data_IF_817676529667
#
_entry.id   IF_817676529667
#
_cell.length_a   1.000
_cell.length_b   1.000
_cell.length_c   1.000
_cell.angle_alpha   90.00
_cell.angle_beta   90.00
_cell.angle_gamma   90.00
#
_symmetry.space_group_name_H-M   'P 1'
#
loop_
_entity.id
_entity.type
_entity.pdbx_description
1 polymer ?
#
# COMPACT_ATOMS: atom_id res chain seq x y z
N UNK A 1 -5.55 -22.33 7.98
CA UNK A 1 -6.72 -21.18 8.34
C UNK A 1 -6.46 -20.12 7.37
N UNK A 2 -6.62 -19.86 5.98
CA UNK A 2 -6.39 -19.04 5.18
C UNK A 2 -7.98 -17.80 5.58
N UNK A 3 -7.22 -16.70 6.04
CA UNK A 3 -7.49 -15.79 6.41
C UNK A 3 -7.80 -14.67 5.23
N UNK A 4 -9.21 -14.39 4.37
CA UNK A 4 -10.04 -14.10 3.81
C UNK A 4 -9.74 -12.59 4.44
N UNK A 5 -8.53 -11.75 3.66
CA UNK A 5 -8.64 -10.63 4.66
C UNK A 5 -9.41 -9.60 3.35
N UNK A 6 -10.43 -8.92 4.36
CA UNK A 6 -11.40 -8.24 3.13
C UNK A 6 -10.69 -7.64 2.89
N UNK A 7 -10.79 -7.11 1.20
CA UNK A 7 -9.89 -6.16 -0.01
C UNK A 7 -9.57 -4.73 0.48
N UNK A 8 -10.34 -4.49 1.90
CA UNK A 8 -10.17 -3.03 2.13
C UNK A 8 -8.87 -3.42 3.28
N UNK A 9 -8.75 -4.41 3.63
CA UNK A 9 -7.39 -4.33 4.74
C UNK A 9 -6.21 -4.80 3.94
N UNK A 10 -6.04 -5.66 2.95
CA UNK A 10 -4.78 -5.54 1.92
C UNK A 10 -4.65 -4.36 1.47
N UNK A 11 -5.71 -3.28 1.13
CA UNK A 11 -5.33 -2.07 0.81
C UNK A 11 -4.97 -1.08 1.92
N UNK A 12 -5.59 -1.35 3.28
CA UNK A 12 -4.65 -0.78 4.65
C UNK A 12 -3.77 -1.04 4.54
N UNK A 13 -3.07 -2.55 4.73
CA UNK A 13 -1.68 -3.01 4.53
C UNK A 13 -0.30 -2.10 3.71
N UNK A 14 -0.92 -2.65 2.65
CA UNK A 14 -0.34 -2.06 1.20
C UNK A 14 -0.31 -0.43 1.42
N UNK A 15 -0.67 0.53 1.73
CA UNK A 15 -0.81 1.87 2.22
C UNK A 15 -0.18 2.04 3.29
N UNK A 16 -0.01 1.30 4.54
CA UNK A 16 0.84 1.46 5.67
C UNK A 16 2.68 1.12 5.10
N UNK A 17 2.92 0.00 4.37
CA UNK A 17 4.15 -0.21 3.69
C UNK A 17 4.18 0.63 3.02
N UNK A 18 3.28 1.52 1.86
CA UNK A 18 3.77 2.39 0.98
C UNK A 18 4.39 3.77 1.67
N UNK A 19 3.09 4.28 3.28
CA UNK A 19 3.59 5.46 4.41
C UNK A 19 4.84 5.15 5.06
N UNK A 20 5.29 3.72 4.90
CA UNK A 20 6.67 3.80 6.09
C UNK A 20 7.50 4.65 5.41
N UNK A 21 9.05 5.14 6.05
CA UNK A 21 10.08 5.27 5.48
C UNK A 21 10.82 4.05 5.65
N UNK A 22 10.90 4.06 4.25
CA UNK A 22 12.08 2.60 3.51
C UNK A 22 13.10 2.70 2.08
N UNK A 23 13.75 2.28 2.50
CA UNK A 23 14.91 2.61 1.49
C UNK A 23 14.10 1.94 0.04
N UNK A 24 14.04 2.83 -0.75
CA UNK A 24 13.94 2.46 -2.10
C UNK A 24 14.30 1.04 -2.77
N UNK A 25 13.65 0.51 -2.91
CA UNK A 25 14.03 -1.11 -3.24
C UNK A 25 14.91 -0.54 -5.22
N UNK A 26 14.23 0.65 -5.35
CA UNK A 26 14.60 1.22 -7.04
C UNK A 26 13.59 0.81 -7.99
N UNK A 27 12.63 0.17 -7.33
CA UNK A 27 11.72 -0.14 -8.05
C UNK A 27 10.06 1.05 -7.77
N UNK A 28 9.32 1.20 -9.18
CA UNK A 28 8.64 1.67 -9.17
C UNK A 28 7.22 1.06 -8.09
N UNK A 29 6.62 2.55 -7.45
CA UNK A 29 5.98 1.81 -6.37
C UNK A 29 4.57 0.71 -6.67
N UNK A 30 3.60 1.21 -7.61
CA UNK A 30 2.64 0.50 -8.57
C UNK A 30 3.16 -0.81 -8.48
N UNK A 31 3.92 -1.54 -9.04
CA UNK A 31 4.23 -2.66 -9.65
C UNK A 31 5.05 -3.80 -8.37
N UNK A 32 5.56 -2.95 -7.84
CA UNK A 32 6.02 -3.20 -6.13
C UNK A 32 4.99 -3.71 -5.48
N UNK A 33 3.91 -3.23 -5.12
CA UNK A 33 2.90 -3.40 -4.09
C UNK A 33 1.95 -4.79 -4.66
N UNK A 34 1.58 -4.57 -6.42
CA UNK A 34 1.21 -5.36 -6.80
C UNK A 34 1.75 -6.47 -6.70
N UNK A 35 2.92 -6.68 -7.19
CA UNK A 35 3.52 -8.51 -6.90
C UNK A 35 3.62 -8.84 -5.24
N UNK A 36 3.56 -8.04 -4.20
CA UNK A 36 3.62 -8.14 -3.18
C UNK A 36 2.50 -8.50 -2.36
N UNK A 37 1.21 -7.74 -2.94
CA UNK A 37 -0.12 -7.99 -2.22
C UNK A 37 -0.78 -8.32 -2.99
N UNK A 38 -0.91 -8.89 -3.97
CA UNK A 38 -1.87 -9.13 -4.97
C UNK A 38 -2.83 -8.62 -5.75
N UNK A 39 -2.86 -6.94 -5.64
CA UNK A 39 -3.17 -5.90 -6.13
C UNK A 39 -3.46 -6.27 -7.26
N UNK A 40 -5.02 -5.45 -7.62
CA UNK A 40 -5.32 -4.94 -9.08
C UNK A 40 -4.26 -3.39 -9.40
N UNK A 41 -4.31 -3.24 -10.33
CA UNK A 41 -3.84 -1.53 -9.97
C UNK A 41 -4.32 -0.66 -9.93
N UNK A 42 -6.17 -0.65 -10.13
CA UNK A 42 -7.22 0.33 -9.44
C UNK A 42 -6.63 0.43 -7.52
N UNK A 43 -6.78 -0.95 -7.38
CA UNK A 43 -6.26 -1.33 -5.58
C UNK A 43 -4.88 -0.61 -5.32
N UNK A 44 -4.04 -0.63 -6.02
CA UNK A 44 -3.01 -0.22 -6.07
C UNK A 44 -3.10 1.46 -6.10
N UNK A 45 -3.22 1.91 -6.33
CA UNK A 45 -3.35 3.51 -6.47
C UNK A 45 -4.64 4.19 -5.21
N UNK A 46 -5.24 3.11 -5.13
CA UNK A 46 -6.06 3.58 -3.76
C UNK A 46 -5.42 3.11 -2.65
N UNK A 47 -4.44 2.25 -2.39
CA UNK A 47 -3.38 2.12 -1.52
C UNK A 47 -2.43 3.42 -1.55
N UNK A 48 -1.87 3.82 -2.60
CA UNK A 48 -1.33 4.80 -2.86
C UNK A 48 -1.77 6.18 -1.98
N UNK A 49 -2.86 6.55 -2.63
CA UNK A 49 -3.65 7.78 -2.23
C UNK A 49 -3.83 7.81 -0.53
N UNK A 50 -4.39 5.89 0.04
CA UNK A 50 -4.01 6.25 1.32
C UNK A 50 -3.15 6.34 2.19
N UNK A 51 -1.95 6.00 1.49
CA UNK A 51 -0.43 6.28 1.74
C UNK A 51 -0.04 7.56 2.09
N UNK A 52 -0.36 8.56 0.79
CA UNK A 52 -0.44 9.99 0.76
C UNK A 52 -1.13 10.64 2.50
N UNK A 53 -2.63 9.79 2.60
CA UNK A 53 -2.74 10.75 3.36
C UNK A 53 -2.47 10.63 4.84
N UNK A 54 -1.87 9.15 5.00
CA UNK A 54 -1.63 8.81 6.38
C UNK A 54 -0.03 9.41 6.66
N UNK A 55 0.66 10.20 5.80
CA UNK A 55 2.02 10.67 5.86
C UNK A 55 1.42 12.14 5.94
N UNK A 56 0.27 12.80 5.68
CA UNK A 56 -0.17 14.31 6.36
C UNK A 56 -0.76 14.31 7.29
N UNK A 57 -1.27 12.70 7.81
CA UNK A 57 -1.51 13.14 9.64
C UNK A 57 -0.64 13.12 10.03
N UNK A 58 0.57 12.19 9.95
CA UNK A 58 1.51 11.83 10.73
C UNK A 58 2.25 13.39 10.97
N UNK A 59 2.17 14.23 9.97
CA UNK A 59 3.20 16.01 10.05
C UNK A 59 2.49 16.99 10.42
N UNK A 60 1.08 16.68 10.99
CA UNK A 60 0.78 17.83 11.60
C UNK A 60 0.50 17.48 13.00
#
# INVERSE_FOLDING_TARGET
MQTDLEPNEIIRQAAEFIASPREHSGRATIPEVRERYGLTTPQAIEALRLANALRLARAC
#
